data_IF_884820551178
#
_entry.id   IF_884820551178
#
_cell.length_a   1.000
_cell.length_b   1.000
_cell.length_c   1.000
_cell.angle_alpha   90.00
_cell.angle_beta   90.00
_cell.angle_gamma   90.00
#
_symmetry.space_group_name_H-M   'P 1'
#
loop_
_entity.id
_entity.type
_entity.pdbx_description
1 polymer ?
#
# COMPACT_ATOMS: atom_id res chain seq x y z
N UNK A 1 7.16 1.07 -19.06
CA UNK A 1 6.97 -0.18 -18.32
C UNK A 1 6.23 -1.72 -18.89
N UNK A 2 7.01 -3.00 -18.97
CA UNK A 2 6.31 -3.85 -19.81
C UNK A 2 5.64 -5.05 -19.19
N UNK A 3 4.55 -5.07 -20.19
CA UNK A 3 3.85 -6.37 -19.53
C UNK A 3 4.23 -7.48 -19.60
N UNK A 4 3.65 -8.76 -19.42
CA UNK A 4 3.68 -10.13 -18.94
C UNK A 4 4.52 -10.88 -20.35
N UNK A 5 3.90 -10.17 -21.60
CA UNK A 5 4.55 -10.44 -22.36
C UNK A 5 6.07 -9.77 -23.09
N UNK A 6 6.54 -9.14 -22.28
CA UNK A 6 7.42 -8.07 -22.66
C UNK A 6 7.15 -7.00 -23.50
N UNK A 7 6.23 -6.37 -23.85
CA UNK A 7 5.63 -5.36 -24.40
C UNK A 7 5.54 -3.98 -23.72
N UNK A 8 5.43 -2.79 -24.54
CA UNK A 8 5.36 -1.64 -23.71
C UNK A 8 4.17 -1.30 -23.56
N UNK A 9 3.65 -0.80 -22.28
CA UNK A 9 2.12 -0.15 -21.96
C UNK A 9 1.87 0.79 -22.83
N UNK A 10 1.12 0.60 -23.84
CA UNK A 10 1.43 2.24 -24.39
C UNK A 10 0.53 3.13 -23.54
N UNK A 11 -0.37 3.21 -22.61
CA UNK A 11 -0.59 4.31 -21.27
C UNK A 11 -0.67 3.71 -19.96
N UNK A 12 0.39 3.72 -19.00
CA UNK A 12 0.26 3.28 -17.93
C UNK A 12 -0.31 4.43 -17.35
N UNK A 13 -1.42 3.80 -16.04
CA UNK A 13 -1.89 3.91 -14.90
C UNK A 13 -1.43 3.97 -13.97
N UNK A 14 -0.92 4.95 -12.81
CA UNK A 14 -0.25 4.40 -12.12
C UNK A 14 -0.87 5.02 -10.93
N UNK A 15 -1.37 3.77 -9.73
CA UNK A 15 -2.44 3.64 -8.51
C UNK A 15 -1.37 3.73 -7.14
N UNK A 16 -1.55 4.63 -6.77
CA UNK A 16 -0.97 5.08 -5.55
C UNK A 16 -1.71 5.02 -4.47
N UNK A 17 -1.28 3.97 -3.86
CA UNK A 17 -2.36 3.26 -2.57
C UNK A 17 -2.29 3.96 -1.27
N UNK A 18 -2.81 4.29 -0.41
CA UNK A 18 -2.19 5.48 0.90
C UNK A 18 -3.06 4.71 2.11
N UNK A 19 -2.42 3.64 3.02
CA UNK A 19 -3.08 3.83 4.26
C UNK A 19 -3.52 5.34 5.27
N UNK A 20 -4.43 5.54 5.22
CA UNK A 20 -5.07 7.33 5.68
C UNK A 20 -4.78 7.22 7.44
N UNK A 21 -5.13 6.05 8.20
CA UNK A 21 -5.16 6.01 9.39
C UNK A 21 -4.47 4.99 10.27
N UNK A 22 -2.93 4.44 9.91
CA UNK A 22 -2.42 3.37 10.13
C UNK A 22 -1.83 3.46 11.87
N UNK A 23 -2.39 2.18 12.13
CA UNK A 23 -1.86 1.41 13.30
C UNK A 23 -0.80 1.78 14.18
N UNK A 24 0.12 1.78 12.91
CA UNK A 24 1.21 1.55 13.39
C UNK A 24 1.82 2.87 14.03
N UNK A 25 3.19 2.82 14.62
CA UNK A 25 3.52 3.83 15.09
C UNK A 25 5.44 3.71 15.25
N UNK A 26 5.99 4.69 14.47
CA UNK A 26 7.23 5.02 14.58
C UNK A 26 7.79 6.29 15.35
N UNK A 27 9.28 5.63 15.28
CA UNK A 27 10.20 6.65 16.55
C UNK A 27 11.03 7.31 15.59
N UNK A 28 11.84 9.06 16.38
CA UNK A 28 13.01 9.16 15.69
C UNK A 28 13.34 9.34 16.85
N UNK A 29 15.19 9.69 17.50
CA UNK A 29 15.74 9.89 18.43
C UNK A 29 16.97 9.98 18.15
N UNK A 30 17.60 11.37 18.48
CA UNK A 30 18.56 12.26 18.55
C UNK A 30 20.23 10.52 19.10
N UNK A 31 21.15 10.73 18.58
CA UNK A 31 22.40 9.53 18.92
C UNK A 31 22.94 10.91 19.77
N UNK A 32 23.68 10.10 20.70
CA UNK A 32 24.54 10.69 21.64
C UNK A 32 25.78 9.37 21.75
N UNK A 33 26.70 10.41 21.92
CA UNK A 33 27.92 9.86 22.13
C UNK A 33 28.26 9.61 23.84
N UNK A 34 29.67 8.91 23.87
CA UNK A 34 29.64 8.57 25.60
C UNK A 34 29.94 9.89 26.61
N UNK A 35 30.32 11.26 26.31
CA UNK A 35 30.34 12.33 26.88
C UNK A 35 28.90 12.99 26.43
N UNK A 36 27.88 12.27 26.28
CA UNK A 36 26.12 12.95 26.31
C UNK A 36 26.25 14.27 25.40
N UNK A 37 26.84 14.24 24.56
CA UNK A 37 26.96 15.52 23.34
C UNK A 37 26.07 13.93 21.93
N UNK A 38 25.41 15.69 21.45
CA UNK A 38 24.84 15.12 20.21
C UNK A 38 25.50 14.64 18.81
N UNK A 39 25.69 13.36 18.56
CA UNK A 39 26.19 13.25 16.95
C UNK A 39 26.22 13.94 15.84
N UNK A 40 25.00 14.41 15.78
CA UNK A 40 24.28 15.06 14.89
C UNK A 40 23.35 13.59 13.41
N UNK A 41 23.78 12.22 14.35
CA UNK A 41 22.71 11.61 13.56
C UNK A 41 21.68 11.28 14.22
N UNK A 42 20.46 10.84 13.74
CA UNK A 42 19.42 10.59 14.21
C UNK A 42 19.00 8.94 13.80
N UNK A 43 18.98 8.28 14.48
CA UNK A 43 18.21 6.85 15.01
C UNK A 43 16.65 7.18 14.21
N UNK A 44 16.26 6.29 13.26
CA UNK A 44 14.83 6.79 12.34
C UNK A 44 14.23 5.88 12.09
N UNK A 45 13.45 4.80 13.17
CA UNK A 45 12.40 3.75 13.20
C UNK A 45 11.08 4.04 12.14
N UNK A 46 10.53 4.11 11.27
CA UNK A 46 9.14 4.10 10.91
C UNK A 46 7.98 3.23 11.20
N UNK A 47 8.80 1.89 11.79
CA UNK A 47 7.94 0.82 12.12
C UNK A 47 6.91 0.42 11.52
N UNK A 48 6.83 1.11 10.14
CA UNK A 48 5.88 0.45 9.01
C UNK A 48 5.20 -0.89 9.77
N UNK A 49 4.10 -1.26 9.10
CA UNK A 49 3.27 -2.71 9.36
C UNK A 49 3.84 -3.70 10.42
N UNK A 50 4.41 -2.78 11.44
CA UNK A 50 4.30 -3.38 13.13
C UNK A 50 2.85 -3.70 13.40
N UNK A 51 1.96 -3.21 12.99
CA UNK A 51 0.69 -3.85 13.62
C UNK A 51 0.02 -4.71 12.45
N UNK A 52 -0.45 -6.12 12.38
CA UNK A 52 -1.05 -6.19 11.92
C UNK A 52 -2.22 -5.98 11.15
N UNK A 53 -2.98 -4.83 11.58
CA UNK A 53 -4.48 -4.47 11.48
C UNK A 53 -3.83 -3.31 10.02
N UNK A 54 -2.58 -3.10 9.75
CA UNK A 54 -2.50 -2.36 8.71
C UNK A 54 -2.05 -2.32 7.22
N UNK A 55 -1.51 -3.83 7.53
CA UNK A 55 -1.32 -5.17 6.49
C UNK A 55 -2.37 -5.65 6.28
N UNK A 56 -3.36 -5.90 6.82
CA UNK A 56 -4.39 -6.86 6.63
C UNK A 56 -5.51 -5.59 5.70
N UNK A 57 -5.53 -4.30 5.96
CA UNK A 57 -6.66 -3.37 5.76
C UNK A 57 -5.77 -3.03 4.07
N UNK A 58 -4.58 -2.62 3.52
CA UNK A 58 -3.79 -2.83 2.19
C UNK A 58 -4.15 -3.92 1.37
N UNK A 59 -4.16 -5.62 1.95
CA UNK A 59 -4.30 -6.28 1.29
C UNK A 59 -5.64 -6.52 0.55
N UNK A 60 -6.56 -6.12 1.83
CA UNK A 60 -7.95 -5.48 1.34
C UNK A 60 -8.32 -5.14 0.61
N UNK A 61 -7.63 -4.14 0.58
CA UNK A 61 -8.00 -3.08 -0.79
C UNK A 61 -7.24 -3.09 -1.74
N UNK A 62 -5.85 -3.88 -2.35
CA UNK A 62 -5.37 -4.31 -2.96
C UNK A 62 -6.16 -5.62 -4.21
N UNK A 63 -6.86 -6.50 -3.11
CA UNK A 63 -7.33 -7.73 -3.74
C UNK A 63 -8.86 -7.11 -4.09
N UNK A 64 -9.52 -6.04 -3.24
CA UNK A 64 -10.60 -5.40 -4.23
C UNK A 64 -10.80 -4.81 -5.48
N UNK A 65 -9.47 -3.82 -5.39
CA UNK A 65 -8.93 -3.21 -6.62
C UNK A 65 -9.09 -4.32 -7.78
N UNK A 66 -8.18 -4.90 -7.50
CA UNK A 66 -7.69 -6.38 -8.66
C UNK A 66 -9.26 -7.04 -8.85
N UNK A 67 -10.17 -7.24 -8.14
CA UNK A 67 -11.18 -7.82 -8.47
C UNK A 67 -12.31 -6.89 -9.50
N UNK A 68 -12.24 -5.63 -8.83
CA UNK A 68 -12.83 -4.68 -9.59
C UNK A 68 -12.22 -4.14 -10.93
N UNK A 69 -11.10 -4.37 -11.24
CA UNK A 69 -10.43 -4.38 -12.67
C UNK A 69 -11.22 -5.48 -13.62
N UNK A 70 -11.09 -6.66 -12.87
CA UNK A 70 -11.62 -7.85 -13.54
C UNK A 70 -13.12 -7.83 -14.01
N UNK A 71 -14.11 -6.81 -12.91
CA UNK A 71 -15.34 -6.61 -13.05
C UNK A 71 -15.79 -5.96 -14.33
N UNK A 72 -14.59 -4.42 -14.19
CA UNK A 72 -14.87 -3.82 -15.42
C UNK A 72 -14.22 -4.28 -17.12
N UNK A 73 -13.63 -4.93 -16.51
CA UNK A 73 -13.21 -6.16 -18.38
C UNK A 73 -14.54 -6.38 -18.57
N UNK A 74 -14.92 -7.59 -17.80
CA UNK A 74 -16.19 -8.54 -18.06
C UNK A 74 -17.15 -7.72 -18.43
N UNK A 75 -17.11 -6.42 -17.99
CA UNK A 75 -18.54 -5.29 -18.62
C UNK A 75 -18.52 -4.23 -19.08
N UNK A 76 -17.06 -4.36 -19.54
CA UNK A 76 -16.88 -3.78 -21.40
C UNK A 76 -16.84 -4.86 -22.39
N UNK A 77 -16.66 -6.13 -22.12
CA UNK A 77 -17.00 -6.45 -23.26
C UNK A 77 -18.18 -6.97 -23.65
N UNK A 78 -19.33 -7.08 -22.27
CA UNK A 78 -20.39 -7.65 -22.47
C UNK A 78 -21.10 -6.33 -23.10
N UNK A 79 -20.40 -5.32 -23.05
CA UNK A 79 -21.24 -3.65 -23.08
C UNK A 79 -20.89 -3.83 -25.27
N UNK A 80 -20.90 -4.73 -25.59
CA UNK A 80 -20.30 -4.81 -27.34
C UNK A 80 -20.06 -3.23 -28.11
N UNK A 81 -19.38 -2.80 -27.20
CA UNK A 81 -18.30 -1.31 -27.55
C UNK A 81 -17.84 -2.34 -29.43
N UNK A 82 -18.41 -2.81 -29.82
CA UNK A 82 -18.04 -3.81 -31.77
C UNK A 82 -18.12 -2.59 -32.20
N UNK A 83 -18.62 -1.43 -32.48
CA UNK A 83 -18.72 -0.62 -33.00
C UNK A 83 -17.39 0.31 -33.50
N UNK A 84 -16.76 0.78 -31.83
CA UNK A 84 -15.83 1.41 -31.39
C UNK A 84 -14.83 0.48 -31.32
N UNK A 85 -14.60 -0.37 -31.57
CA UNK A 85 -13.67 -1.73 -31.12
C UNK A 85 -13.23 -2.36 -32.88
N UNK A 86 -13.42 -1.72 -33.60
CA UNK A 86 -12.85 -2.27 -34.71
C UNK A 86 -11.29 -2.05 -34.88
N UNK A 87 -11.20 -0.90 -34.28
CA UNK A 87 -9.83 -0.63 -34.24
C UNK A 87 -8.85 -0.52 -33.13
N UNK A 88 -9.62 -0.92 -31.77
CA UNK A 88 -8.90 -1.23 -30.41
C UNK A 88 -9.92 -1.84 -29.44
N UNK A 89 -9.37 -3.19 -29.01
CA UNK A 89 -10.15 -3.98 -27.98
C UNK A 89 -10.17 -2.95 -26.45
N UNK A 90 -10.83 -1.94 -25.70
CA UNK A 90 -10.48 -1.56 -24.20
C UNK A 90 -10.30 -2.62 -23.53
N UNK A 91 -8.74 -3.02 -23.27
CA UNK A 91 -8.70 -3.93 -22.13
C UNK A 91 -7.78 -3.10 -20.55
N UNK A 92 -8.59 -3.02 -19.55
CA UNK A 92 -7.49 -2.44 -18.43
C UNK A 92 -6.76 -3.72 -17.85
N UNK A 93 -5.60 -3.90 -17.84
CA UNK A 93 -4.47 -4.63 -17.24
C UNK A 93 -4.28 -4.16 -15.68
N UNK A 94 -4.47 -4.90 -14.72
CA UNK A 94 -3.91 -4.91 -13.51
C UNK A 94 -2.36 -5.50 -13.51
N UNK A 95 -0.93 -4.15 -13.32
CA UNK A 95 0.02 -5.15 -13.40
C UNK A 95 0.49 -4.59 -12.00
N UNK A 96 0.95 -5.80 -11.14
CA UNK A 96 1.62 -5.89 -9.89
C UNK A 96 2.85 -6.25 -9.96
N UNK A 97 3.96 -5.06 -9.39
CA UNK A 97 5.22 -5.31 -9.34
C UNK A 97 5.53 -6.90 -9.10
N UNK A 98 6.43 -7.22 -9.86
CA UNK A 98 7.26 -8.81 -9.29
C UNK A 98 8.48 -8.43 -8.55
N UNK A 99 8.36 -9.03 -7.27
CA UNK A 99 9.62 -9.06 -6.50
C UNK A 99 10.12 -10.24 -6.24
N UNK A 100 11.64 -10.84 -6.65
CA UNK A 100 11.98 -12.11 -6.14
C UNK A 100 12.01 -12.70 -5.04
N UNK A 101 11.78 -12.32 -4.02
CA UNK A 101 11.57 -12.66 -2.55
C UNK A 101 9.97 -13.15 -2.22
N UNK A 102 9.53 -12.87 -2.79
CA UNK A 102 7.99 -12.71 -2.72
C UNK A 102 6.96 -13.61 -4.12
N UNK A 103 6.04 -14.76 -3.53
CA UNK A 103 5.73 -15.39 -4.23
C UNK A 103 4.74 -15.03 -5.87
N UNK A 104 4.68 -15.33 -6.71
CA UNK A 104 3.97 -15.43 -7.75
C UNK A 104 2.37 -14.82 -7.48
N UNK A 105 2.26 -13.55 -8.04
CA UNK A 105 0.75 -13.28 -8.22
C UNK A 105 -0.01 -14.41 -8.72
N UNK A 106 -1.45 -15.25 -8.27
CA UNK A 106 -1.99 -15.83 -8.84
C UNK A 106 -3.16 -14.84 -10.01
N UNK A 107 -2.84 -15.27 -11.32
CA UNK A 107 -3.67 -14.52 -12.11
C UNK A 107 -4.73 -15.41 -12.34
N UNK A 108 -5.76 -14.18 -12.37
CA UNK A 108 -7.13 -14.26 -12.58
C UNK A 108 -7.62 -14.72 -13.57
N UNK A 109 -8.16 -15.36 -14.60
CA UNK A 109 -8.79 -15.45 -16.13
C UNK A 109 -9.95 -14.71 -15.87
N UNK A 110 -10.49 -15.29 -14.89
CA UNK A 110 -12.76 -14.39 -14.79
C UNK A 110 -12.52 -14.07 -13.99
N UNK A 111 -13.87 -13.45 -13.00
CA UNK A 111 -14.12 -12.76 -12.01
C UNK A 111 -14.56 -14.02 -10.83
N UNK A 112 -15.14 -15.26 -11.44
CA UNK A 112 -15.33 -16.46 -10.49
C UNK A 112 -13.99 -16.95 -9.96
N UNK A 113 -13.37 -16.62 -9.91
CA UNK A 113 -11.46 -17.06 -9.59
C UNK A 113 -11.91 -16.18 -7.68
N UNK A 114 -12.32 -15.31 -7.83
CA UNK A 114 -12.37 -14.29 -6.54
C UNK A 114 -13.40 -15.55 -5.86
N UNK A 115 -13.81 -16.55 -5.53
CA UNK A 115 -14.95 -17.08 -4.69
C UNK A 115 -14.01 -18.32 -4.51
N UNK A 116 -12.79 -18.82 -5.14
CA UNK A 116 -12.18 -19.83 -4.50
C UNK A 116 -11.47 -19.53 -3.48
N UNK A 117 -11.70 -20.28 -2.23
CA UNK A 117 -10.98 -19.64 -1.11
C UNK A 117 -9.12 -20.15 -1.51
N UNK A 118 -9.35 -20.97 -2.34
CA UNK A 118 -7.49 -21.79 -2.52
C UNK A 118 -7.16 -20.55 -3.52
N UNK A 119 -7.72 -19.74 -4.21
CA UNK A 119 -7.39 -18.71 -4.98
C UNK A 119 -6.94 -17.45 -4.45
N UNK A 120 -8.19 -17.09 -3.42
CA UNK A 120 -7.84 -16.01 -2.30
C UNK A 120 -6.55 -16.24 -1.54
N UNK A 121 -6.33 -16.95 -0.74
CA UNK A 121 -5.68 -17.76 -0.18
C UNK A 121 -4.06 -17.24 -0.75
N UNK A 122 -4.05 -17.92 -1.72
CA UNK A 122 -2.32 -18.01 -2.24
C UNK A 122 -2.22 -15.89 -2.74
N UNK A 123 -3.56 -15.26 -3.48
CA UNK A 123 -3.02 -13.95 -3.81
C UNK A 123 -2.79 -13.10 -2.30
N UNK A 124 -3.82 -13.78 -1.24
CA UNK A 124 -3.32 -12.87 0.07
C UNK A 124 -2.15 -12.95 0.29
N UNK A 125 -1.38 -13.89 -0.16
CA UNK A 125 0.08 -14.02 0.65
C UNK A 125 0.94 -13.65 -0.26
N UNK A 126 0.80 -13.25 -1.57
CA UNK A 126 1.48 -12.83 -2.54
C UNK A 126 1.07 -11.55 -2.39
N UNK A 127 0.56 -10.76 -2.15
CA UNK A 127 0.24 -9.49 -2.13
C UNK A 127 0.51 -8.62 -0.81
N UNK A 128 0.33 -9.51 0.27
CA UNK A 128 1.02 -9.18 1.59
C UNK A 128 2.52 -8.94 1.55
N UNK A 129 2.72 -10.18 0.95
CA UNK A 129 4.29 -10.02 0.27
C UNK A 129 4.79 -8.81 -0.15
N UNK A 130 4.15 -8.38 -1.11
CA UNK A 130 4.49 -7.49 -2.30
C UNK A 130 4.31 -6.29 -1.11
N UNK A 131 3.18 -5.94 -0.33
CA UNK A 131 3.06 -4.68 0.22
C UNK A 131 4.23 -4.16 1.40
N UNK A 132 4.70 -5.45 2.39
CA UNK A 132 6.07 -5.39 2.93
C UNK A 132 6.95 -5.10 2.09
N UNK A 133 7.72 -5.67 0.74
CA UNK A 133 8.94 -5.42 0.14
C UNK A 133 8.66 -3.89 -0.75
N UNK A 134 7.51 -3.14 -0.54
CA UNK A 134 7.70 -1.78 -2.02
C UNK A 134 7.30 -1.07 -1.38
N UNK A 135 6.30 -0.97 0.44
CA UNK A 135 5.75 0.26 0.76
C UNK A 135 6.96 1.38 1.07
N UNK A 136 6.71 2.56 0.98
CA UNK A 136 7.20 3.70 1.01
C UNK A 136 6.41 4.61 1.52
N UNK A 137 7.18 5.96 2.37
CA UNK A 137 6.74 6.76 3.08
C UNK A 137 5.76 7.49 1.98
N UNK A 138 4.65 8.38 2.11
CA UNK A 138 3.87 8.98 1.65
C UNK A 138 4.14 10.60 2.12
N UNK A 139 5.44 10.80 3.09
CA UNK A 139 5.70 12.25 2.90
C UNK A 139 5.20 12.61 4.59
N UNK A 140 3.36 12.05 4.84
CA UNK A 140 2.41 12.67 5.83
C UNK A 140 3.29 12.63 7.29
N UNK A 141 4.38 12.53 7.44
CA UNK A 141 5.02 12.43 8.35
C UNK A 141 4.76 13.44 9.81
N UNK A 142 3.71 12.68 10.88
CA UNK A 142 3.13 13.65 11.65
C UNK A 142 3.57 13.11 13.26
N UNK A 143 3.17 13.56 14.31
CA UNK A 143 3.13 13.50 15.41
C UNK A 143 4.18 12.74 16.20
N UNK A 144 5.57 13.38 16.31
CA UNK A 144 6.04 13.31 17.25
C UNK A 144 6.74 14.21 18.30
N UNK A 145 6.29 15.59 18.36
CA UNK A 145 5.93 16.66 19.38
C UNK A 145 4.07 16.31 19.26
N UNK A 146 3.86 15.55 20.36
CA UNK A 146 2.13 15.20 19.86
C UNK A 146 1.84 16.01 21.47
N UNK A 147 0.49 16.83 20.44
CA UNK A 147 -0.49 17.93 21.51
C UNK A 147 -1.03 17.30 22.83
N UNK A 148 -1.40 17.89 24.17
CA UNK A 148 -2.01 16.96 24.63
C UNK A 148 -3.37 17.33 24.13
N UNK A 149 -4.13 15.89 24.36
CA UNK A 149 -5.77 15.62 24.88
C UNK A 149 -5.81 15.77 26.20
N UNK A 150 -7.23 16.62 26.24
CA UNK A 150 -7.87 16.35 27.57
C UNK A 150 -8.13 14.96 28.11
N UNK A 151 -8.29 14.00 27.42
CA UNK A 151 -8.09 12.58 28.15
C UNK A 151 -7.33 11.79 28.18
N UNK A 152 -5.67 12.18 28.13
CA UNK A 152 -4.50 11.13 27.99
C UNK A 152 -3.26 12.48 28.28
N UNK A 153 -2.69 12.23 29.28
CA UNK A 153 -1.93 12.62 30.11
C UNK A 153 -0.18 12.22 30.17
N UNK A 154 0.39 10.81 28.95
CA UNK A 154 1.15 10.40 29.09
C UNK A 154 2.22 10.68 28.24
N UNK A 155 2.05 11.06 27.26
CA UNK A 155 3.19 10.94 25.75
C UNK A 155 2.96 12.66 25.36
N UNK A 156 2.23 13.55 25.77
CA UNK A 156 2.55 15.20 25.97
C UNK A 156 3.62 15.64 25.33
N UNK A 157 3.66 16.94 24.17
CA UNK A 157 5.55 17.47 24.24
C UNK A 157 4.52 18.88 24.89
N UNK A 158 3.51 19.39 23.88
CA UNK A 158 2.88 20.87 23.90
C UNK A 158 1.47 20.72 24.18
N UNK A 159 1.20 21.76 24.90
CA UNK A 159 -0.05 22.10 25.38
C UNK A 159 -1.21 22.54 24.24
N UNK A 160 -2.60 22.99 24.77
CA UNK A 160 -3.29 23.34 23.84
C UNK A 160 -2.98 24.40 22.77
N UNK A 161 -1.75 25.25 23.86
CA UNK A 161 -1.33 26.77 23.01
C UNK A 161 0.27 26.66 22.48
N UNK A 162 0.54 25.43 22.27
CA UNK A 162 1.88 24.91 21.63
C UNK A 162 2.79 25.04 22.49
N UNK A 163 2.52 25.38 23.85
CA UNK A 163 3.79 25.64 24.79
C UNK A 163 3.91 24.02 25.64
N UNK A 164 5.61 23.71 25.50
CA UNK A 164 5.88 23.08 26.65
C UNK A 164 5.14 22.14 27.72
N UNK A 165 4.94 21.19 27.93
CA UNK A 165 4.15 20.59 29.34
C UNK A 165 5.22 19.96 29.99
#
# INVERSE_FOLDING_TARGET
>A
MKDENSKDFENPIVLLISLLNPRSRGTITMEYNDNGQPTGNVKINPSYFRELSDVNRLVEGIIWIYKTMHYINEKIDKLNLKELNKERQIVIKLHLPHFSGCPEVPKAEYLHCFEQAEFIEKLKIAIECLIKSITLSNYHLVGTCSMQLPSKNNSAVVDKNLKYV
#
